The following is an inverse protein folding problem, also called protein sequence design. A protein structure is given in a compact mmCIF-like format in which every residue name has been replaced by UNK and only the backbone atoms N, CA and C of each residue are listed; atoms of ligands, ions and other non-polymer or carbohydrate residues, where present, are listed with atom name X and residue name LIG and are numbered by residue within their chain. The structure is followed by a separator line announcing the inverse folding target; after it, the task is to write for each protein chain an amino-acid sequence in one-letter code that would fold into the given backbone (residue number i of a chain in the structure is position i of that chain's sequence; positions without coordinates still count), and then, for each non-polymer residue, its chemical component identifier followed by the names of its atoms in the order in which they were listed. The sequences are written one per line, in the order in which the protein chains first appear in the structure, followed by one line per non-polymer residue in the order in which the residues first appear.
data_IF_606419820890
#
_entry.id   IF_606419820890
#
_cell.length_a   1.000
_cell.length_b   1.000
_cell.length_c   1.000
_cell.angle_alpha   90.00
_cell.angle_beta   90.00
_cell.angle_gamma   90.00
#
_symmetry.space_group_name_H-M   'P 1'
#
loop_
_entity.id
_entity.type
_entity.pdbx_description
1 polymer ?
#
# COMPACT_ATOMS: atom_id res chain seq x y z
N UNK A 1 -31.28 19.49 51.64
CA UNK A 1 -29.77 18.65 52.18
C UNK A 1 -29.46 18.36 50.69
N UNK A 2 -28.51 18.39 50.38
CA UNK A 2 -27.55 18.31 49.47
C UNK A 2 -27.49 16.27 49.58
N UNK A 3 -27.93 15.87 48.40
CA UNK A 3 -27.87 14.56 48.70
C UNK A 3 -25.94 13.83 47.90
N UNK A 4 -24.98 14.07 49.04
CA UNK A 4 -23.50 13.82 49.22
C UNK A 4 -23.66 12.75 49.60
N UNK A 5 -22.77 11.73 48.76
CA UNK A 5 -22.23 10.29 48.84
C UNK A 5 -20.84 10.00 48.57
N UNK A 6 -19.90 10.02 49.61
CA UNK A 6 -18.61 10.12 49.79
C UNK A 6 -17.74 11.03 49.09
N UNK A 7 -18.53 12.40 48.93
CA UNK A 7 -18.24 13.31 47.70
C UNK A 7 -19.12 13.59 46.70
N UNK A 8 -19.31 12.56 46.57
CA UNK A 8 -20.04 13.20 44.80
C UNK A 8 -21.65 13.45 45.22
N UNK A 9 -21.81 14.38 44.38
CA UNK A 9 -23.20 15.13 44.25
C UNK A 9 -24.30 14.12 43.66
N UNK A 10 -25.23 13.79 44.32
CA UNK A 10 -26.25 12.88 43.05
C UNK A 10 -27.25 13.70 42.53
N UNK A 11 -27.21 13.38 41.05
CA UNK A 11 -28.15 13.94 40.13
C UNK A 11 -29.41 12.90 39.60
N UNK A 12 -30.19 13.00 40.07
CA UNK A 12 -31.21 11.85 40.02
C UNK A 12 -31.78 12.65 38.14
N UNK A 13 -31.70 11.49 37.24
CA UNK A 13 -31.97 11.96 35.82
C UNK A 13 -33.75 10.95 35.78
N UNK A 14 -34.60 11.81 35.10
CA UNK A 14 -35.89 10.78 34.41
C UNK A 14 -35.85 10.68 33.49
N UNK A 15 -36.10 9.15 33.02
CA UNK A 15 -36.18 9.04 31.49
C UNK A 15 -37.52 8.63 31.24
N UNK A 16 -38.39 8.53 30.13
CA UNK A 16 -39.94 8.63 29.93
C UNK A 16 -40.85 7.79 30.63
N UNK A 17 -39.43 6.25 30.59
CA UNK A 17 -40.20 4.88 31.43
C UNK A 17 -40.09 4.89 32.72
N UNK A 18 -40.79 6.11 33.43
CA UNK A 18 -41.01 6.40 34.79
C UNK A 18 -39.60 5.71 35.64
N UNK A 19 -38.56 5.64 35.04
CA UNK A 19 -37.67 5.29 35.54
C UNK A 19 -36.43 6.15 35.62
N UNK A 20 -36.27 6.23 36.93
CA UNK A 20 -34.91 7.03 37.55
C UNK A 20 -33.90 6.99 37.12
N UNK A 21 -32.62 7.30 36.55
CA UNK A 21 -30.98 7.27 36.66
C UNK A 21 -30.51 8.08 37.52
N UNK A 22 -29.55 7.70 38.13
CA UNK A 22 -29.03 8.37 39.33
C UNK A 22 -27.09 8.28 38.92
N UNK A 23 -26.68 9.50 38.81
CA UNK A 23 -25.53 10.05 37.45
C UNK A 23 -24.73 10.64 39.13
N UNK A 24 -23.67 10.24 39.25
CA UNK A 24 -22.72 10.78 40.30
C UNK A 24 -21.74 11.94 39.69
N UNK A 25 -21.75 13.04 40.43
CA UNK A 25 -21.36 14.03 39.75
C UNK A 25 -20.01 14.76 41.08
N UNK A 26 -18.64 15.20 40.87
CA UNK A 26 -17.83 15.71 41.52
C UNK A 26 -16.90 16.50 40.80
N UNK A 27 -16.41 17.82 41.37
CA UNK A 27 -15.25 18.42 41.12
C UNK A 27 -14.15 17.65 40.61
N UNK A 28 -13.55 17.96 39.76
CA UNK A 28 -12.25 16.90 39.38
C UNK A 28 -11.02 17.57 40.16
N UNK A 29 -9.98 16.96 40.71
CA UNK A 29 -9.20 17.35 41.15
C UNK A 29 -7.89 16.39 40.32
N UNK A 30 -7.07 17.72 39.29
CA UNK A 30 -5.87 16.38 39.24
C UNK A 30 -4.89 15.65 39.76
N UNK A 31 -5.12 14.80 39.34
CA UNK A 31 -4.26 13.89 40.18
C UNK A 31 -2.78 14.21 39.53
N UNK A 32 -1.28 13.85 40.27
CA UNK A 32 -0.18 14.60 39.41
C UNK A 32 -0.24 13.74 38.05
N UNK A 33 -0.52 12.70 37.76
CA UNK A 33 -0.34 12.01 36.40
C UNK A 33 -1.47 12.69 35.29
N UNK A 34 -1.89 13.59 35.41
CA UNK A 34 -3.39 14.62 34.50
C UNK A 34 -3.76 15.73 34.20
N UNK A 35 -2.11 15.86 33.84
CA UNK A 35 -1.40 17.57 33.01
C UNK A 35 -2.62 17.93 31.71
N UNK A 36 -3.57 17.00 31.46
CA UNK A 36 -3.98 17.27 29.71
C UNK A 36 -5.26 18.36 30.21
N UNK A 37 -6.02 18.10 31.35
CA UNK A 37 -7.63 18.70 32.11
C UNK A 37 -7.39 19.90 32.68
N UNK A 38 -7.93 20.91 32.59
CA UNK A 38 -7.74 22.14 33.28
C UNK A 38 -8.77 21.65 34.69
N UNK A 39 -7.93 22.41 35.64
CA UNK A 39 -8.28 22.97 36.96
C UNK A 39 -9.33 23.75 37.59
N UNK A 40 -10.44 23.17 38.32
CA UNK A 40 -11.26 24.20 38.49
C UNK A 40 -12.50 24.75 37.14
N UNK A 41 -11.96 23.76 36.26
CA UNK A 41 -13.78 23.77 34.80
C UNK A 41 -13.74 22.51 34.56
N UNK A 42 -13.38 21.00 35.45
CA UNK A 42 -13.51 19.83 35.08
C UNK A 42 -14.22 18.83 36.19
N UNK A 43 -15.76 18.56 35.34
CA UNK A 43 -16.35 17.78 36.25
C UNK A 43 -16.48 16.07 35.85
N UNK A 44 -16.24 15.55 36.96
CA UNK A 44 -16.19 14.19 37.26
C UNK A 44 -17.62 13.87 37.17
N UNK A 45 -17.73 12.82 36.34
CA UNK A 45 -19.10 12.55 36.71
C UNK A 45 -19.09 10.68 36.61
N UNK A 46 -20.25 9.96 37.29
CA UNK A 46 -19.54 8.26 37.45
C UNK A 46 -21.54 7.99 36.88
N UNK A 47 -21.37 6.71 36.37
CA UNK A 47 -22.35 6.22 36.21
C UNK A 47 -23.23 6.63 35.24
N UNK A 48 -22.86 6.99 34.11
CA UNK A 48 -23.07 7.42 32.86
C UNK A 48 -24.14 6.49 32.28
N UNK A 49 -25.77 6.76 31.59
CA UNK A 49 -26.27 6.10 31.40
C UNK A 49 -25.34 5.67 29.67
N UNK A 50 -25.99 4.24 29.12
CA UNK A 50 -25.52 3.75 27.61
C UNK A 50 -25.59 4.68 26.54
N UNK A 51 -26.71 5.67 26.76
CA UNK A 51 -26.95 6.25 25.80
C UNK A 51 -26.07 7.87 26.15
N UNK A 52 -25.39 8.16 26.65
CA UNK A 52 -25.00 9.06 26.97
C UNK A 52 -23.35 9.72 25.97
N UNK A 53 -23.81 10.67 24.93
CA UNK A 53 -23.06 10.88 23.84
C UNK A 53 -22.92 12.41 24.42
N UNK A 54 -21.38 13.36 23.86
CA UNK A 54 -21.55 14.94 23.99
C UNK A 54 -22.72 15.93 24.06
N UNK A 55 -23.15 15.70 23.04
CA UNK A 55 -24.17 16.05 22.55
C UNK A 55 -25.28 16.21 24.01
N UNK A 56 -25.77 14.66 24.16
CA UNK A 56 -27.00 14.56 25.39
C UNK A 56 -26.36 15.26 27.08
N UNK A 57 -24.98 15.30 26.53
CA UNK A 57 -24.31 16.09 28.17
C UNK A 57 -24.57 17.41 28.31
N UNK A 58 -23.81 17.94 26.96
CA UNK A 58 -23.78 19.47 26.52
C UNK A 58 -25.17 19.59 26.87
N UNK A 59 -25.83 19.00 25.93
CA UNK A 59 -28.11 19.37 26.67
C UNK A 59 -28.57 19.41 27.78
N UNK A 60 -27.91 18.21 28.28
CA UNK A 60 -28.24 18.11 30.02
C UNK A 60 -27.52 19.23 30.95
N UNK A 61 -26.02 19.54 31.16
CA UNK A 61 -25.54 20.85 30.84
C UNK A 61 -25.83 22.21 30.69
N UNK A 62 -26.52 22.30 29.81
CA UNK A 62 -26.77 23.82 29.40
C UNK A 62 -27.37 24.85 30.00
N UNK A 63 -28.10 24.17 30.98
CA UNK A 63 -28.49 25.19 31.81
C UNK A 63 -27.48 25.81 33.12
N UNK A 64 -26.07 25.16 33.59
CA UNK A 64 -25.01 24.91 34.30
C UNK A 64 -23.80 25.89 33.37
N UNK A 65 -23.90 26.05 32.33
CA UNK A 65 -23.03 26.45 31.75
C UNK A 65 -22.51 25.73 30.11
N UNK A 66 -22.02 26.70 29.29
CA UNK A 66 -21.10 25.90 28.10
C UNK A 66 -20.48 25.01 28.25
N UNK A 67 -20.61 24.10 27.61
CA UNK A 67 -19.55 22.58 27.43
C UNK A 67 -18.35 22.82 26.90
N UNK A 68 -17.44 22.63 27.07
CA UNK A 68 -16.33 22.38 26.14
C UNK A 68 -15.90 21.63 25.18
N UNK A 69 -15.84 20.73 26.47
CA UNK A 69 -15.56 19.39 25.64
C UNK A 69 -16.02 17.76 26.72
N UNK A 70 -16.15 16.90 26.39
CA UNK A 70 -16.46 15.86 27.16
C UNK A 70 -15.40 14.65 26.56
N UNK A 71 -14.82 14.26 27.73
CA UNK A 71 -13.84 13.20 27.60
C UNK A 71 -14.32 12.10 28.61
N UNK A 72 -15.08 11.10 27.82
CA UNK A 72 -15.37 9.54 28.13
C UNK A 72 -14.16 8.46 28.38
N UNK A 73 -14.33 7.47 29.25
CA UNK A 73 -13.36 6.67 30.39
C UNK A 73 -11.79 7.13 30.02
N UNK A 74 -11.63 8.16 30.66
CA UNK A 74 -10.07 8.17 30.76
C UNK A 74 -9.54 7.10 31.49
N UNK A 75 -8.66 5.79 30.81
CA UNK A 75 -8.29 5.29 30.70
C UNK A 75 -6.76 5.77 30.76
N UNK A 76 -6.66 6.57 32.55
CA UNK A 76 -5.07 6.01 32.31
C UNK A 76 -4.23 4.76 32.28
N UNK A 77 -4.33 4.20 30.85
CA UNK A 77 -3.59 3.38 30.49
C UNK A 77 -2.44 3.77 29.60
N UNK A 78 -1.29 3.40 30.60
CA UNK A 78 -0.25 3.95 29.51
C UNK A 78 -0.17 3.93 28.02
N UNK A 79 0.89 4.62 27.48
CA UNK A 79 0.55 4.59 25.76
C UNK A 79 1.06 3.02 25.58
N UNK A 80 0.28 1.85 25.63
CA UNK A 80 0.38 1.12 25.17
C UNK A 80 0.28 1.55 22.72
N UNK A 81 1.88 0.63 22.84
CA UNK A 81 2.29 0.80 20.92
C UNK A 81 0.86 0.13 20.75
N UNK A 82 0.15 1.04 19.87
CA UNK A 82 -0.57 0.35 18.57
C UNK A 82 -0.40 2.28 17.70
N UNK A 83 1.07 2.51 17.26
CA UNK A 83 1.51 3.06 16.10
C UNK A 83 1.13 2.09 14.58
N UNK A 84 0.48 2.52 14.02
CA UNK A 84 0.81 1.98 12.87
C UNK A 84 2.35 2.50 12.38
N UNK A 85 3.19 1.71 12.05
CA UNK A 85 4.81 1.91 11.28
C UNK A 85 4.25 2.93 9.91
N UNK A 86 4.02 3.85 10.34
CA UNK A 86 4.56 4.20 8.37
C UNK A 86 5.94 5.44 8.74
N UNK A 87 7.26 5.03 8.93
CA UNK A 87 8.36 5.07 8.67
C UNK A 87 8.74 5.17 7.10
N UNK A 88 8.67 6.21 6.80
CA UNK A 88 9.39 6.53 5.59
C UNK A 88 9.60 8.34 5.46
N UNK A 89 10.78 8.63 5.73
CA UNK A 89 10.80 10.12 5.61
C UNK A 89 11.14 10.07 4.10
N UNK A 90 10.41 11.71 3.75
CA UNK A 90 10.64 12.03 2.40
C UNK A 90 11.51 13.59 2.51
N UNK A 91 12.81 13.16 2.53
CA UNK A 91 13.64 14.36 1.94
C UNK A 91 13.63 15.45 1.31
N UNK A 92 12.92 16.61 1.75
CA UNK A 92 12.52 17.79 1.52
C UNK A 92 14.48 18.21 0.61
N UNK A 93 14.45 17.92 -0.39
CA UNK A 93 15.52 18.99 -1.45
C UNK A 93 14.72 19.39 -1.80
N UNK A 94 14.83 20.89 -1.58
CA UNK A 94 14.92 22.33 -2.21
C UNK A 94 16.32 22.17 -3.05
N UNK A 95 15.80 21.99 -4.57
CA UNK A 95 16.56 22.39 -5.75
C UNK A 95 16.16 23.39 -6.32
N UNK A 96 17.03 24.40 -6.29
CA UNK A 96 16.76 25.69 -6.46
C UNK A 96 16.61 25.97 -7.97
N UNK A 97 15.34 26.28 -8.93
CA UNK A 97 15.06 26.81 -10.27
C UNK A 97 16.06 27.64 -10.71
N UNK A 98 17.31 26.90 -11.84
CA UNK A 98 18.07 28.22 -12.77
C UNK A 98 16.98 28.37 -14.24
N UNK A 99 16.73 29.45 -14.49
CA UNK A 99 16.11 29.33 -15.77
C UNK A 99 16.96 29.50 -16.89
N UNK A 100 16.29 28.35 -18.27
CA UNK A 100 16.42 28.73 -19.17
C UNK A 100 15.61 28.53 -20.16
N UNK A 101 15.38 30.15 -21.04
CA UNK A 101 14.69 30.06 -22.24
C UNK A 101 13.34 29.95 -22.60
N UNK A 102 12.83 31.27 -22.94
CA UNK A 102 11.51 31.16 -22.95
C UNK A 102 11.20 31.05 -24.76
N UNK A 103 10.72 30.25 -25.33
CA UNK A 103 9.83 29.91 -26.64
C UNK A 103 8.84 29.80 -26.26
N UNK A 104 7.53 30.32 -26.77
CA UNK A 104 6.15 30.79 -26.34
C UNK A 104 5.73 29.16 -27.77
N UNK A 105 5.48 28.07 -26.71
CA UNK A 105 4.58 27.27 -27.19
C UNK A 105 2.83 27.66 -26.11
N UNK A 106 2.07 27.36 -27.76
CA UNK A 106 0.46 27.71 -27.60
C UNK A 106 0.13 26.70 -26.56
N UNK A 107 0.20 27.22 -25.37
CA UNK A 107 -0.39 26.88 -23.93
C UNK A 107 -2.08 25.86 -24.45
N UNK A 108 -2.47 24.81 -24.81
CA UNK A 108 -3.37 23.67 -24.64
C UNK A 108 -3.73 23.48 -23.16
N UNK A 109 -4.73 24.53 -22.66
CA UNK A 109 -4.57 23.75 -21.57
C UNK A 109 -5.12 22.04 -21.31
N UNK A 110 -4.19 21.38 -21.03
CA UNK A 110 -4.61 20.23 -20.19
C UNK A 110 -5.19 20.11 -19.02
N UNK A 111 -6.34 19.75 -18.72
CA UNK A 111 -7.12 19.33 -17.92
C UNK A 111 -6.55 19.02 -16.71
N UNK A 112 -6.04 19.70 -15.15
CA UNK A 112 -5.11 18.86 -14.55
C UNK A 112 -6.13 17.63 -14.15
N UNK A 113 -5.17 16.37 -14.01
CA UNK A 113 -5.40 14.93 -13.89
C UNK A 113 -5.49 15.37 -12.40
N UNK A 114 -6.97 14.94 -12.12
CA UNK A 114 -7.69 15.26 -10.20
C UNK A 114 -7.48 13.97 -10.08
N UNK A 115 -7.44 13.56 -8.94
CA UNK A 115 -7.41 12.43 -8.11
C UNK A 115 -8.73 11.77 -8.34
N UNK A 116 -9.14 10.97 -8.72
CA UNK A 116 -10.63 10.24 -8.74
C UNK A 116 -11.06 10.42 -7.12
N UNK A 117 -12.21 10.83 -7.01
CA UNK A 117 -12.56 10.85 -5.53
C UNK A 117 -13.76 9.22 -5.10
N UNK A 118 -13.18 8.91 -4.23
CA UNK A 118 -14.00 7.34 -3.79
C UNK A 118 -15.24 7.88 -3.40
N UNK A 119 -16.36 7.35 -3.78
CA UNK A 119 -17.83 7.11 -3.57
C UNK A 119 -17.97 6.33 -2.12
N UNK A 120 -18.00 6.86 -0.51
CA UNK A 120 -18.04 6.07 0.68
C UNK A 120 -19.40 5.69 0.63
N UNK A 121 -18.88 4.56 0.92
CA UNK A 121 -20.09 3.82 1.79
C UNK A 121 -21.50 4.48 2.28
N UNK A 122 -22.78 4.09 2.56
CA UNK A 122 -23.05 4.46 3.50
C UNK A 122 -23.08 4.15 4.96
N UNK A 123 -22.81 5.74 5.87
CA UNK A 123 -22.42 5.82 6.92
C UNK A 123 -23.23 4.74 8.08
N UNK A 124 -22.90 4.51 8.73
CA UNK A 124 -23.69 3.95 9.88
C UNK A 124 -24.14 4.99 10.81
N UNK A 125 -25.63 4.89 10.86
CA UNK A 125 -26.21 6.43 11.35
C UNK A 125 -25.99 6.11 12.99
N UNK A 126 -26.34 4.94 13.72
CA UNK A 126 -26.07 4.82 14.68
C UNK A 126 -25.31 5.37 15.61
N UNK A 127 -26.07 5.82 16.61
CA UNK A 127 -24.99 6.12 18.06
C UNK A 127 -24.77 5.46 18.48
N UNK A 128 -23.26 6.10 19.21
CA UNK A 128 -21.99 4.97 20.24
C UNK A 128 -23.16 4.68 21.26
N UNK A 129 -23.20 3.63 21.74
CA UNK A 129 -23.59 3.31 23.02
C UNK A 129 -22.67 2.65 23.99
N UNK A 130 -22.51 3.50 24.71
CA UNK A 130 -21.02 3.02 25.78
C UNK A 130 -21.94 1.86 26.93
N UNK A 131 -21.13 0.97 27.68
CA UNK A 131 -20.98 0.22 28.76
C UNK A 131 -22.03 1.17 30.06
N UNK A 132 -22.22 0.14 30.88
CA UNK A 132 -23.06 1.15 31.77
C UNK A 132 -22.17 1.68 32.65
N UNK A 133 -22.12 2.08 33.37
CA UNK A 133 -20.97 2.76 34.90
C UNK A 133 -20.17 3.25 34.39
N UNK A 134 -19.92 3.72 33.15
CA UNK A 134 -18.88 4.24 33.03
C UNK A 134 -18.88 5.60 33.37
N UNK A 135 -17.27 6.09 32.97
CA UNK A 135 -17.18 7.45 34.03
C UNK A 135 -16.93 8.62 33.16
N UNK A 136 -17.49 9.66 32.68
CA UNK A 136 -16.50 11.26 31.97
C UNK A 136 -15.83 12.26 32.90
N UNK A 137 -15.42 12.99 32.18
CA UNK A 137 -14.88 14.29 32.42
C UNK A 137 -15.38 15.64 31.47
N UNK A 138 -16.29 16.22 32.13
CA UNK A 138 -16.74 17.55 31.59
C UNK A 138 -16.10 18.69 31.53
N UNK A 139 -15.42 18.49 30.68
CA UNK A 139 -14.79 20.52 30.63
C UNK A 139 -15.60 21.54 30.88
N UNK A 140 -15.83 22.51 30.94
CA UNK A 140 -16.84 23.53 31.17
C UNK A 140 -16.29 25.08 30.51
N UNK A 141 -16.57 25.65 29.89
CA UNK A 141 -15.82 27.02 29.54
C UNK A 141 -15.55 28.02 30.77
N UNK A 142 -16.51 28.15 31.67
CA UNK A 142 -16.05 29.02 32.63
C UNK A 142 -16.31 28.41 33.92
N UNK A 143 -15.06 28.59 34.96
CA UNK A 143 -15.25 27.88 36.24
C UNK A 143 -16.40 27.93 37.19
N UNK A 144 -17.27 28.96 37.41
CA UNK A 144 -18.88 28.81 38.38
C UNK A 144 -19.85 27.59 37.69
N UNK A 145 -19.05 27.41 36.38
CA UNK A 145 -20.35 26.76 35.45
C UNK A 145 -19.88 25.06 36.62
N UNK A 146 -18.97 24.60 37.19
CA UNK A 146 -18.98 23.37 37.94
C UNK A 146 -19.99 23.66 39.27
N UNK A 147 -20.19 24.97 39.92
CA UNK A 147 -21.12 24.77 41.26
C UNK A 147 -22.51 25.11 40.74
N UNK A 148 -22.85 25.29 39.75
CA UNK A 148 -24.08 25.33 39.05
C UNK A 148 -24.40 24.02 38.91
N UNK A 149 -23.84 22.76 38.29
CA UNK A 149 -23.82 21.74 37.64
C UNK A 149 -23.84 20.93 39.08
N UNK A 150 -23.41 21.23 39.99
CA UNK A 150 -23.48 20.35 41.43
C UNK A 150 -24.74 21.05 42.10
N UNK A 151 -25.71 22.39 41.88
CA UNK A 151 -26.22 22.73 42.07
C UNK A 151 -27.54 22.05 41.13
N UNK A 152 -27.61 21.06 40.33
CA UNK A 152 -28.65 20.44 39.57
C UNK A 152 -29.54 19.06 40.15
N UNK A 153 -28.53 18.96 41.19
CA UNK A 153 -29.30 17.87 42.15
C UNK A 153 -30.29 17.95 42.79
N UNK A 154 -30.67 18.92 43.11
CA UNK A 154 -31.92 20.16 44.04
C UNK A 154 -33.44 19.02 43.00
N UNK A 155 -33.42 19.29 41.61
CA UNK A 155 -34.85 18.69 40.56
C UNK A 155 -34.26 17.81 40.12
N UNK A 156 -35.29 16.70 40.07
CA UNK A 156 -35.22 15.74 38.82
C UNK A 156 -35.26 16.06 37.67
N UNK A 157 -34.42 16.20 36.11
CA UNK A 157 -34.19 16.84 35.05
C UNK A 157 -34.76 15.52 34.20
N UNK A 158 -35.56 15.69 33.02
CA UNK A 158 -35.62 14.66 32.28
C UNK A 158 -34.46 14.60 30.87
N UNK A 159 -33.96 13.21 30.96
CA UNK A 159 -32.72 13.12 30.17
C UNK A 159 -33.20 13.62 28.36
N UNK A 160 -32.18 14.47 28.15
CA UNK A 160 -32.46 14.49 26.51
C UNK A 160 -32.73 13.61 25.71
N UNK A 161 -33.91 13.16 24.70
CA UNK A 161 -34.12 12.54 23.78
C UNK A 161 -33.39 12.73 22.63
N UNK A 162 -32.65 11.91 21.73
CA UNK A 162 -32.50 11.76 20.76
C UNK A 162 -33.83 11.61 19.79
N UNK A 163 -34.21 11.89 18.63
CA UNK A 163 -35.21 11.59 17.37
C UNK A 163 -33.92 10.16 16.50
N UNK A 164 -32.76 9.89 16.75
CA UNK A 164 -32.30 8.14 16.52
C UNK A 164 -33.06 7.40 17.40
N UNK A 165 -33.30 6.18 16.54
CA UNK A 165 -33.79 4.80 17.06
C UNK A 165 -33.29 4.22 17.88
N UNK A 166 -34.05 4.04 18.55
CA UNK A 166 -33.65 3.09 20.30
C UNK A 166 -34.10 2.20 20.46
N UNK A 167 -33.22 1.14 21.08
CA UNK A 167 -33.95 -0.52 21.37
C UNK A 167 -33.52 -1.18 20.26
N UNK A 168 -35.34 -1.84 19.62
CA UNK A 168 -34.95 -2.82 18.91
C UNK A 168 -34.66 -1.88 17.35
N UNK A 169 -35.83 -0.80 16.98
CA UNK A 169 -35.33 0.25 16.20
C UNK A 169 -34.13 0.52 15.80
N UNK A 170 -33.10 0.71 16.80
CA UNK A 170 -31.85 1.18 16.38
C UNK A 170 -31.08 -0.63 16.32
N UNK A 171 -31.77 -1.41 16.28
CA UNK A 171 -30.63 -2.96 15.78
C UNK A 171 -31.24 -3.26 14.29
N UNK A 172 -32.76 -3.24 13.77
CA UNK A 172 -32.93 -3.08 12.75
C UNK A 172 -32.30 -2.59 11.54
N UNK A 173 -32.09 -0.99 11.75
CA UNK A 173 -31.58 0.43 11.13
C UNK A 173 -30.40 -0.09 11.05
N UNK A 174 -29.28 -0.53 12.03
CA UNK A 174 -27.83 -1.12 11.88
C UNK A 174 -28.01 -2.17 11.37
N UNK A 175 -28.74 -3.45 11.26
CA UNK A 175 -28.81 -4.58 10.27
C UNK A 175 -28.97 -3.96 8.93
N UNK A 176 -29.64 -3.11 8.82
CA UNK A 176 -30.05 -2.66 7.42
C UNK A 176 -28.67 -1.24 6.71
N UNK A 177 -28.30 -0.78 7.63
CA UNK A 177 -27.40 -0.60 7.14
C UNK A 177 -26.09 -1.19 6.88
N UNK A 178 -25.62 -2.26 7.50
CA UNK A 178 -24.65 -3.32 7.77
C UNK A 178 -25.17 -3.76 5.99
N UNK A 179 -25.61 -3.98 5.29
CA UNK A 179 -26.21 -4.60 4.20
C UNK A 179 -26.94 -3.49 3.15
N UNK A 180 -25.61 -2.52 2.59
CA UNK A 180 -26.02 -1.64 1.51
C UNK A 180 -26.06 -2.36 0.49
N UNK A 181 -27.10 -1.52 -0.25
CA UNK A 181 -27.71 -2.47 -1.83
C UNK A 181 -26.00 -2.73 -2.62
N UNK A 182 -26.04 -3.69 -3.33
CA UNK A 182 -25.13 -4.16 -4.45
C UNK A 182 -24.25 -2.64 -4.83
N UNK A 183 -25.43 -2.31 -5.79
CA UNK A 183 -24.96 -0.57 -6.16
C UNK A 183 -24.33 0.22 -5.96
N UNK A 184 -23.84 0.74 -4.25
CA UNK A 184 -23.14 1.68 -3.76
C UNK A 184 -21.99 0.53 -3.06
N UNK A 185 -21.95 -0.65 -3.16
CA UNK A 185 -20.51 -1.58 -2.91
C UNK A 185 -20.30 -1.51 -4.34
N UNK A 186 -20.44 -1.96 -5.17
CA UNK A 186 -19.83 -1.37 -6.85
C UNK A 186 -19.41 -0.17 -6.87
N UNK A 187 -20.03 0.63 -6.60
CA UNK A 187 -19.34 2.41 -6.79
C UNK A 187 -18.26 2.27 -6.01
N UNK A 188 -17.90 1.88 -4.40
CA UNK A 188 -17.42 2.10 -3.90
C UNK A 188 -15.68 1.24 -4.24
N UNK A 189 -15.89 -0.16 -4.67
CA UNK A 189 -15.13 -0.89 -5.33
C UNK A 189 -14.26 -0.32 -6.53
N UNK A 190 -15.24 0.13 -7.46
CA UNK A 190 -14.78 0.80 -8.68
C UNK A 190 -14.19 1.83 -8.56
N UNK A 191 -15.04 3.02 -7.64
CA UNK A 191 -13.91 4.27 -7.13
C UNK A 191 -12.70 4.33 -6.67
N UNK A 192 -12.54 2.77 -5.80
CA UNK A 192 -11.49 2.71 -4.71
C UNK A 192 -10.26 2.24 -6.02
N UNK A 193 -10.65 1.28 -6.90
CA UNK A 193 -9.73 0.33 -7.61
C UNK A 193 -9.31 1.83 -8.54
N UNK A 194 -10.24 2.64 -9.22
CA UNK A 194 -9.81 3.68 -10.08
C UNK A 194 -8.88 4.81 -9.20
N UNK A 195 -8.93 4.68 -7.98
CA UNK A 195 -8.05 5.64 -7.00
C UNK A 195 -6.70 5.13 -6.55
N UNK A 196 -6.77 3.92 -6.18
CA UNK A 196 -5.26 2.92 -6.66
C UNK A 196 -4.32 3.25 -7.67
N UNK A 197 -5.43 2.49 -8.96
CA UNK A 197 -4.96 2.70 -10.32
C UNK A 197 -4.22 4.03 -10.69
N UNK A 198 -4.68 4.97 -10.26
CA UNK A 198 -4.14 6.78 -10.12
C UNK A 198 -3.13 6.99 -9.36
N UNK A 199 -2.81 6.33 -8.37
CA UNK A 199 -1.89 6.24 -7.28
C UNK A 199 -0.63 5.52 -7.96
N UNK A 200 -0.40 4.31 -8.34
CA UNK A 200 0.23 3.75 -8.97
C UNK A 200 0.64 3.77 -10.79
N UNK A 201 -0.03 4.65 -11.06
CA UNK A 201 0.39 5.49 -12.20
C UNK A 201 1.20 6.75 -11.75
N UNK A 202 0.54 7.52 -11.03
CA UNK A 202 1.56 8.52 -10.48
C UNK A 202 2.89 8.42 -9.61
N UNK A 203 3.10 7.75 -9.23
CA UNK A 203 4.33 6.91 -8.25
C UNK A 203 5.03 6.30 -9.61
N UNK A 204 4.38 5.56 -10.73
CA UNK A 204 5.33 5.07 -11.66
C UNK A 204 5.99 6.00 -12.62
N UNK A 205 5.35 6.74 -12.81
CA UNK A 205 5.43 8.77 -13.71
C UNK A 205 6.44 9.37 -12.89
N UNK A 206 6.20 9.26 -11.18
CA UNK A 206 7.22 10.02 -10.50
C UNK A 206 8.81 9.01 -10.62
N UNK A 207 9.12 7.69 -10.22
CA UNK A 207 10.01 7.30 -10.72
C UNK A 207 10.69 6.86 -12.31
N UNK A 208 9.60 6.52 -12.96
CA UNK A 208 10.06 7.50 -14.86
C UNK A 208 11.02 8.51 -14.80
N UNK A 209 12.39 8.41 -14.94
CA UNK A 209 13.38 9.88 -15.22
C UNK A 209 12.63 9.64 -16.94
N UNK A 210 11.80 9.37 -17.28
CA UNK A 210 11.59 9.23 -18.63
C UNK A 210 10.37 9.51 -19.21
N UNK A 211 9.98 11.02 -19.65
CA UNK A 211 8.64 11.16 -20.13
C UNK A 211 8.39 10.97 -21.46
N UNK A 212 7.24 10.22 -21.41
CA UNK A 212 6.87 8.97 -22.08
C UNK A 212 6.41 9.67 -23.86
N UNK A 213 7.50 9.98 -24.55
CA UNK A 213 6.74 10.50 -26.09
C UNK A 213 8.08 11.50 -26.64
N UNK A 214 8.72 11.44 -25.24
CA UNK A 214 10.46 12.53 -25.86
C UNK A 214 11.95 11.18 -26.38
N UNK A 215 12.03 11.96 -27.20
CA UNK A 215 13.27 11.21 -27.58
C UNK A 215 14.74 11.73 -27.12
N UNK A 216 15.09 10.76 -26.08
CA UNK A 216 16.61 11.06 -25.30
C UNK A 216 17.28 11.23 -26.11
N UNK A 217 18.47 12.55 -26.20
CA UNK A 217 19.14 12.65 -27.01
C UNK A 217 20.23 13.32 -26.05
N UNK A 218 21.45 12.21 -25.99
CA UNK A 218 22.62 12.54 -25.60
C UNK A 218 23.46 13.69 -25.59
N UNK A 219 24.73 14.64 -25.11
CA UNK A 219 25.29 15.32 -25.35
C UNK A 219 25.82 15.54 -26.79
N UNK A 220 25.84 14.78 -27.64
CA UNK A 220 26.59 14.07 -28.82
C UNK A 220 25.58 13.93 -29.96
N UNK A 221 24.68 14.31 -29.70
CA UNK A 221 22.99 14.30 -30.73
C UNK A 221 22.64 13.14 -31.12
N UNK A 222 23.53 12.04 -30.26
CA UNK A 222 22.37 10.45 -30.15
C UNK A 222 21.00 10.07 -29.59
N UNK A 223 20.13 9.61 -30.63
CA UNK A 223 19.41 9.49 -29.96
C UNK A 223 19.02 7.77 -29.33
N UNK A 224 18.82 7.67 -27.98
CA UNK A 224 18.88 6.31 -27.33
C UNK A 224 17.43 5.59 -27.77
N UNK A 225 17.94 4.04 -29.11
CA UNK A 225 16.66 3.49 -29.27
C UNK A 225 16.21 2.81 -28.16
N UNK A 226 14.96 2.86 -27.51
CA UNK A 226 13.96 2.69 -26.70
C UNK A 226 13.50 1.62 -27.38
N UNK A 227 13.47 -0.28 -27.36
CA UNK A 227 12.51 -0.92 -28.16
C UNK A 227 10.97 -0.21 -27.80
N UNK A 228 10.14 -0.46 -28.97
CA UNK A 228 9.06 0.21 -28.85
C UNK A 228 7.78 -0.74 -28.15
N UNK A 229 6.84 -0.02 -27.55
CA UNK A 229 5.54 -1.34 -27.54
C UNK A 229 4.91 -2.03 -28.85
N UNK A 230 4.05 -2.74 -28.61
CA UNK A 230 3.39 -3.46 -29.41
C UNK A 230 3.09 -2.99 -30.52
N UNK A 231 3.17 -2.13 -31.04
CA UNK A 231 2.94 -0.93 -32.81
C UNK A 231 4.50 -0.42 -32.80
N UNK A 232 5.41 -0.82 -32.37
CA UNK A 232 6.75 -0.64 -32.98
C UNK A 232 7.45 0.78 -33.43
N UNK A 233 6.47 1.20 -32.46
CA UNK A 233 6.80 3.02 -32.17
C UNK A 233 7.96 2.91 -31.05
N UNK A 234 9.38 3.33 -31.24
CA UNK A 234 10.14 3.54 -30.69
C UNK A 234 10.18 5.08 -29.50
N UNK A 235 8.83 5.54 -29.39
CA UNK A 235 8.58 6.45 -28.88
C UNK A 235 7.39 5.77 -27.91
N UNK A 236 7.51 5.34 -26.64
CA UNK A 236 7.33 5.35 -25.40
C UNK A 236 6.39 4.23 -24.60
N UNK A 237 6.85 3.13 -24.26
CA UNK A 237 6.03 2.70 -22.72
C UNK A 237 5.00 1.78 -23.32
N UNK A 238 5.64 0.20 -23.53
CA UNK A 238 4.96 -1.36 -23.05
C UNK A 238 5.79 -2.31 -23.03
N UNK A 239 5.64 -2.70 -21.60
CA UNK A 239 6.41 -3.83 -21.33
C UNK A 239 7.98 -3.64 -20.75
N UNK A 240 7.87 -4.16 -19.73
CA UNK A 240 9.35 -3.70 -18.71
C UNK A 240 10.37 -4.57 -19.19
N UNK A 241 11.48 -3.96 -19.17
CA UNK A 241 12.76 -4.80 -19.61
C UNK A 241 13.47 -5.65 -17.93
N UNK A 242 13.60 -6.63 -18.18
CA UNK A 242 14.26 -7.05 -17.42
C UNK A 242 15.40 -6.83 -17.44
N UNK A 243 15.30 -6.13 -16.45
CA UNK A 243 17.19 -5.62 -16.33
C UNK A 243 18.76 -6.79 -15.92
N UNK A 244 19.51 -7.05 -16.77
CA UNK A 244 20.75 -7.84 -16.77
C UNK A 244 21.63 -7.91 -17.96
N UNK A 245 20.89 -8.38 -19.02
CA UNK A 245 21.48 -9.10 -20.61
C UNK A 245 21.57 -7.95 -21.21
N UNK A 246 22.09 -6.80 -21.55
CA UNK A 246 22.61 -6.76 -22.97
C UNK A 246 23.59 -6.03 -22.76
N UNK A 247 24.06 -5.78 -22.19
CA UNK A 247 25.88 -5.85 -22.06
C UNK A 247 26.44 -7.01 -22.42
N UNK A 248 26.05 -8.12 -22.02
CA UNK A 248 26.88 -9.69 -22.79
C UNK A 248 26.22 -10.30 -23.90
N UNK A 249 25.35 -9.60 -24.84
CA UNK A 249 24.74 -9.94 -26.16
C UNK A 249 25.63 -8.98 -27.54
N UNK A 250 26.59 -8.28 -26.97
CA UNK A 250 26.64 -7.24 -28.01
C UNK A 250 28.50 -7.93 -27.96
N UNK A 251 28.68 -8.59 -27.15
CA UNK A 251 30.20 -9.75 -27.37
C UNK A 251 30.09 -11.03 -28.01
N UNK A 252 28.18 -10.82 -28.43
CA UNK A 252 28.12 -12.51 -29.02
C UNK A 252 27.31 -12.02 -30.14
N UNK A 253 28.40 -11.50 -31.24
CA UNK A 253 27.51 -11.19 -32.51
C UNK A 253 26.77 -12.52 -32.96
N UNK A 254 25.51 -12.14 -33.58
CA UNK A 254 24.54 -12.82 -34.68
C UNK A 254 23.81 -14.36 -34.28
N UNK A 255 22.97 -14.08 -33.82
CA UNK A 255 21.98 -14.81 -34.55
C UNK A 255 22.30 -16.53 -34.87
N UNK A 256 21.25 -17.22 -34.19
CA UNK A 256 20.12 -17.98 -34.48
C UNK A 256 19.84 -19.30 -33.92
N UNK A 257 18.16 -19.06 -32.78
CA UNK A 257 18.23 -20.19 -31.90
C UNK A 257 18.01 -21.08 -32.00
N UNK A 258 18.69 -22.19 -30.70
CA UNK A 258 17.43 -23.24 -30.22
C UNK A 258 17.71 -23.37 -29.23
N UNK A 259 16.97 -23.36 -27.98
CA UNK A 259 16.86 -23.75 -26.94
C UNK A 259 17.46 -25.36 -26.71
N UNK A 260 17.90 -25.28 -25.57
CA UNK A 260 17.76 -26.53 -24.59
C UNK A 260 19.59 -27.42 -24.38
N UNK A 261 19.92 -27.22 -23.23
CA UNK A 261 21.04 -28.45 -23.11
C UNK A 261 22.52 -27.93 -22.93
N UNK A 262 23.17 -27.29 -22.14
CA UNK A 262 24.64 -27.67 -21.99
C UNK A 262 25.48 -27.51 -23.09
N UNK A 263 25.99 -25.85 -23.19
CA UNK A 263 27.35 -25.67 -23.77
C UNK A 263 28.45 -25.73 -23.61
N UNK A 264 29.47 -27.28 -24.17
CA UNK A 264 30.58 -27.57 -24.37
C UNK A 264 30.92 -26.49 -25.15
N UNK A 265 32.07 -25.71 -25.43
CA UNK A 265 32.52 -25.07 -26.30
C UNK A 265 32.72 -25.66 -27.56
N UNK A 266 31.94 -25.11 -28.45
CA UNK A 266 31.63 -25.93 -29.86
C UNK A 266 33.33 -25.41 -30.40
N UNK A 267 34.16 -26.03 -30.76
CA UNK A 267 35.75 -25.73 -31.74
C UNK A 267 34.59 -25.34 -33.12
N UNK A 268 35.80 -24.43 -33.20
CA UNK A 268 34.61 -23.93 -34.41
C UNK A 268 35.03 -24.78 -35.81
N UNK A 269 34.16 -24.53 -36.77
CA UNK A 269 33.76 -25.68 -37.36
C UNK A 269 34.13 -25.16 -38.54
N UNK A 270 35.70 -25.68 -38.89
CA UNK A 270 36.18 -25.51 -39.82
C UNK A 270 35.83 -26.09 -41.20
N UNK A 271 35.69 -26.06 -42.28
CA UNK A 271 34.54 -26.17 -43.02
C UNK A 271 35.60 -27.53 -44.00
N UNK A 272 35.81 -28.62 -43.44
CA UNK A 272 36.63 -29.61 -44.03
C UNK A 272 35.77 -29.98 -45.53
N UNK A 273 37.03 -29.68 -46.71
CA UNK A 273 36.60 -30.14 -48.62
C UNK A 273 36.45 -28.62 -48.39
N UNK A 274 36.50 -27.70 -48.15
CA UNK A 274 36.73 -26.32 -48.50
C UNK A 274 37.38 -26.15 -49.96
N UNK A 275 38.69 -26.53 -49.53
CA UNK A 275 40.06 -26.03 -50.64
C UNK A 275 40.49 -27.52 -50.99
N UNK A 276 40.53 -26.93 -52.13
CA UNK A 276 41.51 -28.13 -53.31
C UNK A 276 42.67 -28.88 -52.79
N UNK A 277 43.32 -28.27 -52.10
CA UNK A 277 44.37 -28.96 -51.30
C UNK A 277 44.01 -29.74 -50.23
N UNK A 278 43.38 -29.55 -49.60
CA UNK A 278 42.71 -30.78 -48.93
C UNK A 278 42.12 -31.94 -49.02
N UNK A 279 41.93 -31.47 -50.60
CA UNK A 279 41.63 -33.11 -51.40
C UNK A 279 42.66 -33.91 -51.91
N UNK A 280 43.92 -33.00 -52.32
CA UNK A 280 44.83 -33.54 -52.93
C UNK A 280 45.46 -34.22 -51.86
N UNK A 281 45.65 -33.47 -50.57
CA UNK A 281 46.43 -34.55 -49.22
C UNK A 281 45.47 -35.37 -48.74
N UNK A 282 44.13 -35.08 -49.31
CA UNK A 282 43.45 -36.68 -48.65
C UNK A 282 43.83 -37.88 -49.64
N UNK A 283 44.17 -37.45 -50.95
CA UNK A 283 44.17 -38.74 -51.61
C UNK A 283 45.74 -38.56 -51.59
N UNK A 284 47.01 -37.89 -51.84
CA UNK A 284 47.88 -38.32 -51.10
C UNK A 284 48.40 -39.57 -50.27
N UNK A 285 47.31 -39.08 -48.60
CA UNK A 285 47.69 -40.00 -47.21
C UNK A 285 47.14 -41.11 -47.92
N UNK A 286 45.67 -41.54 -48.74
CA UNK A 286 45.38 -42.85 -49.07
C UNK A 286 46.02 -43.46 -49.52
N UNK A 287 46.81 -43.11 -50.71
CA UNK A 287 48.08 -43.68 -51.79
C UNK A 287 49.17 -44.12 -50.47
N UNK A 288 49.46 -43.39 -49.64
CA UNK A 288 50.66 -43.58 -48.89
C UNK A 288 50.19 -44.98 -47.81
N UNK A 289 48.68 -44.72 -47.27
CA UNK A 289 48.63 -46.05 -46.47
C UNK A 289 47.94 -47.27 -47.60
N UNK A 290 47.47 -46.87 -48.55
CA UNK A 290 47.81 -48.39 -49.53
C UNK A 290 49.10 -49.09 -49.84
N UNK A 291 50.14 -47.98 -49.27
CA UNK A 291 51.40 -48.71 -50.08
C UNK A 291 51.85 -49.34 -48.71
N UNK A 292 52.04 -48.74 -47.75
CA UNK A 292 52.08 -49.59 -46.16
C UNK A 292 51.27 -50.79 -45.64
N UNK A 293 49.68 -50.75 -46.69
CA UNK A 293 48.81 -52.02 -46.24
C UNK A 293 49.69 -53.02 -46.91
N UNK A 294 50.20 -52.79 -48.47
CA UNK A 294 50.59 -53.51 -49.44
C UNK A 294 51.93 -54.50 -48.94
N UNK A 295 53.10 -53.33 -48.08
CA UNK A 295 53.66 -53.75 -47.72
C UNK A 295 53.64 -55.09 -46.45
N UNK A 296 53.45 -54.41 -45.70
CA UNK A 296 52.99 -55.26 -44.14
C UNK A 296 51.66 -56.83 -44.82
N UNK A 297 51.03 -56.75 -46.17
CA UNK A 297 50.16 -57.70 -46.79
C UNK A 297 51.90 -58.50 -47.36
N UNK A 298 52.47 -57.89 -48.01
CA UNK A 298 53.42 -58.66 -48.59
C UNK A 298 54.46 -59.49 -47.45
N UNK A 299 54.75 -58.58 -46.41
CA UNK A 299 55.28 -59.16 -45.14
C UNK A 299 54.57 -60.79 -44.48
N UNK A 300 53.35 -60.17 -44.29
CA UNK A 300 52.67 -61.74 -44.14
C UNK A 300 52.80 -62.59 -45.19
N UNK A 301 52.32 -62.56 -46.14
CA UNK A 301 53.12 -63.43 -47.42
C UNK A 301 54.24 -64.11 -47.65
N UNK A 302 55.64 -63.37 -47.62
CA UNK A 302 56.71 -63.73 -47.10
C UNK A 302 56.65 -64.55 -45.98
N UNK A 303 56.53 -64.25 -44.52
CA UNK A 303 56.30 -65.17 -43.51
C UNK A 303 55.80 -66.53 -43.95
N UNK A 304 54.48 -66.64 -44.45
CA UNK A 304 53.44 -67.68 -44.75
C UNK A 304 54.51 -68.58 -45.68
N UNK A 305 55.08 -68.09 -47.09
CA UNK A 305 55.44 -68.61 -47.63
C UNK A 305 56.99 -69.51 -47.04
N UNK A 306 57.64 -68.82 -46.08
CA UNK A 306 58.76 -69.37 -45.05
C UNK A 306 58.24 -70.40 -44.07
N UNK A 307 57.15 -70.36 -43.56
CA UNK A 307 56.42 -71.55 -43.00
C UNK A 307 55.82 -72.58 -43.94
N UNK A 308 56.21 -72.61 -44.98
CA UNK A 308 55.60 -73.49 -46.07
C UNK A 308 54.32 -73.55 -46.08
N UNK A 309 53.39 -72.46 -45.97
CA UNK A 309 51.96 -72.68 -45.28
C UNK A 309 51.19 -72.16 -46.47
N UNK A 310 51.90 -71.59 -47.37
CA UNK A 310 50.75 -70.59 -48.03
C UNK A 310 50.50 -71.38 -49.51
N UNK A 311 49.15 -71.00 -49.51
CA UNK A 311 48.84 -72.08 -50.70
C UNK A 311 48.07 -70.83 -51.85
N UNK A 312 48.81 -70.41 -53.08
CA UNK A 312 48.23 -69.76 -53.86
C UNK A 312 47.23 -70.32 -54.85
N UNK A 313 45.62 -70.12 -54.42
CA UNK A 313 44.91 -70.41 -55.51
C UNK A 313 43.88 -71.37 -54.15
#
# INVERSE_FOLDING_TARGET
MQNLISGFTVIPVSYPRTSTHHLYAREHTPGSKETSLPAGRTLFLVNLPPDATEREISLFFKPSGTVEKVFFDLKVSEPSHLEPETSEEEDSDEEEVLPTDDRPRKRRKAAKDAPPIVSPLPSLPSRTLRKTGQCAHVTFLDAPSIQNALGLSKKRRPWPLSDEPNGLGRYAALHDALRPPLDAVKEYADTSMALFDYLQNKAKRGQGKYRKGEAIVDEDGFTLVVRGGAYGQTVGGGVGVADKNFAEEIEAGDGDNKRGKGRKRKEKKEKVNFYAFQKAEKQRKELLGLRQRFEADKAKVEKLKQSRRFRPY
#
